data_IF_662484104376
#
_entry.id   IF_662484104376
#
_cell.length_a   1.000
_cell.length_b   1.000
_cell.length_c   1.000
_cell.angle_alpha   90.00
_cell.angle_beta   90.00
_cell.angle_gamma   90.00
#
_symmetry.space_group_name_H-M   'P 1'
#
loop_
_entity.id
_entity.type
_entity.pdbx_description
1 polymer ?
#
# COMPACT_ATOMS: atom_id res chain seq x y z
N UNK A 1 27.35 -30.23 -9.48
CA UNK A 1 27.00 -29.39 -8.91
C UNK A 1 26.23 -28.62 -9.22
N UNK A 2 24.64 -28.52 -9.12
CA UNK A 2 23.35 -27.67 -9.25
C UNK A 2 23.78 -26.24 -9.50
N UNK A 3 23.69 -25.63 -10.58
CA UNK A 3 24.08 -24.16 -11.16
C UNK A 3 23.17 -23.39 -9.88
N UNK A 4 23.59 -22.39 -9.22
CA UNK A 4 22.91 -21.58 -8.52
C UNK A 4 21.46 -20.65 -8.81
N UNK A 5 22.35 -19.88 -9.88
CA UNK A 5 21.58 -19.10 -10.79
C UNK A 5 20.24 -19.80 -11.73
N UNK A 6 20.53 -20.84 -11.64
CA UNK A 6 19.48 -21.97 -12.56
C UNK A 6 18.02 -22.52 -11.65
N UNK A 7 18.86 -22.49 -10.05
CA UNK A 7 17.78 -22.59 -8.89
C UNK A 7 16.85 -21.88 -8.60
N UNK A 8 17.81 -20.34 -8.47
CA UNK A 8 16.94 -18.87 -7.84
C UNK A 8 16.13 -18.73 -9.05
N UNK A 9 16.27 -18.64 -10.64
CA UNK A 9 15.36 -18.42 -11.40
C UNK A 9 14.11 -19.15 -11.57
N UNK A 10 14.52 -20.58 -11.51
CA UNK A 10 13.39 -21.47 -11.15
C UNK A 10 12.42 -21.25 -10.21
N UNK A 11 13.26 -20.78 -8.80
CA UNK A 11 12.46 -20.29 -7.53
C UNK A 11 11.05 -18.91 -7.87
N UNK A 12 12.43 -17.87 -8.58
CA UNK A 12 11.63 -16.76 -9.22
C UNK A 12 10.21 -17.16 -10.01
N UNK A 13 10.46 -18.00 -11.01
CA UNK A 13 8.69 -18.44 -11.64
C UNK A 13 8.21 -18.94 -10.71
N UNK A 14 8.28 -20.29 -10.01
CA UNK A 14 7.52 -20.58 -9.09
C UNK A 14 6.69 -19.09 -7.88
N UNK A 15 7.55 -18.16 -7.93
CA UNK A 15 6.50 -17.47 -6.94
C UNK A 15 6.02 -16.40 -7.99
N UNK A 16 6.28 -16.34 -9.38
CA UNK A 16 5.21 -15.79 -10.29
C UNK A 16 4.10 -16.38 -10.32
N UNK A 17 4.40 -17.93 -10.61
CA UNK A 17 2.78 -19.01 -10.74
C UNK A 17 1.92 -18.61 -9.82
N UNK A 18 3.16 -19.15 -8.13
CA UNK A 18 1.81 -18.83 -7.09
C UNK A 18 1.23 -17.70 -7.06
N UNK A 19 1.59 -16.16 -7.63
CA UNK A 19 1.24 -14.83 -7.40
C UNK A 19 -0.02 -14.72 -8.77
N UNK A 20 0.20 -14.99 -9.50
CA UNK A 20 -0.76 -15.62 -11.21
C UNK A 20 -1.97 -16.39 -10.36
N UNK A 21 -1.76 -17.50 -9.63
CA UNK A 21 -2.72 -18.37 -9.09
C UNK A 21 -3.75 -17.72 -7.98
N UNK A 22 -2.93 -16.37 -7.16
CA UNK A 22 -3.46 -15.81 -6.34
C UNK A 22 -4.73 -14.56 -6.76
N UNK A 23 -4.22 -14.46 -8.03
CA UNK A 23 -4.96 -12.91 -8.97
C UNK A 23 -5.73 -13.65 -9.39
N UNK A 24 -5.34 -15.45 -10.33
CA UNK A 24 -6.98 -15.16 -10.93
C UNK A 24 -7.70 -15.81 -9.65
N UNK A 25 -7.81 -16.52 -8.49
CA UNK A 25 -8.56 -16.75 -7.78
C UNK A 25 -9.81 -15.24 -7.12
N UNK A 26 -8.79 -14.59 -7.28
CA UNK A 26 -9.57 -13.07 -6.37
C UNK A 26 -9.52 -12.13 -6.85
N UNK A 27 -9.35 -12.45 -8.65
CA UNK A 27 -9.46 -10.84 -9.72
C UNK A 27 -11.18 -10.75 -9.44
N UNK A 28 -11.24 -9.74 -8.53
CA UNK A 28 -12.92 -8.76 -8.72
C UNK A 28 -12.37 -7.48 -9.07
N UNK A 29 -13.06 -7.24 -10.11
CA UNK A 29 -12.76 -5.10 -10.17
C UNK A 29 -14.13 -4.66 -10.27
N UNK A 30 -14.34 -3.74 -9.56
CA UNK A 30 -15.43 -2.84 -10.00
C UNK A 30 -16.14 -2.60 -11.05
N UNK A 31 -16.84 -3.22 -11.84
CA UNK A 31 -17.20 -2.59 -13.43
C UNK A 31 -18.21 -1.05 -13.63
N UNK A 32 -17.62 -0.60 -13.93
CA UNK A 32 -17.91 0.71 -14.26
C UNK A 32 -18.80 0.88 -15.64
N UNK A 33 -20.67 1.44 -15.39
CA UNK A 33 -21.17 1.53 -16.69
C UNK A 33 -21.78 2.74 -16.64
N UNK A 34 -21.95 3.41 -17.94
CA UNK A 34 -22.18 4.92 -17.20
C UNK A 34 -21.63 6.10 -16.74
N UNK A 35 -20.09 5.51 -16.38
CA UNK A 35 -19.71 6.14 -15.35
C UNK A 35 -19.35 5.86 -13.78
N UNK A 36 -20.71 5.31 -13.30
CA UNK A 36 -20.91 4.54 -12.39
C UNK A 36 -20.91 2.97 -12.11
N UNK A 37 -20.48 2.54 -10.54
CA UNK A 37 -19.73 1.09 -10.16
C UNK A 37 -21.62 0.66 -10.67
N UNK A 38 -21.63 -0.40 -10.91
CA UNK A 38 -22.97 -0.91 -11.92
C UNK A 38 -23.47 -1.66 -10.37
N UNK A 39 -24.82 -1.35 -9.89
CA UNK A 39 -25.49 -0.93 -8.93
C UNK A 39 -25.41 -0.62 -7.37
N UNK A 40 -24.58 0.51 -7.61
CA UNK A 40 -24.14 1.33 -6.76
C UNK A 40 -24.13 3.15 -7.43
N UNK A 41 -24.37 3.76 -6.60
CA UNK A 41 -24.44 5.54 -6.40
C UNK A 41 -23.01 6.48 -6.84
N UNK A 42 -22.11 5.14 -6.73
CA UNK A 42 -20.61 5.78 -7.05
C UNK A 42 -20.11 5.82 -8.50
N UNK A 43 -19.53 7.26 -8.67
CA UNK A 43 -19.13 7.39 -9.65
C UNK A 43 -17.66 6.90 -9.89
N UNK A 44 -16.59 6.89 -10.93
CA UNK A 44 -15.56 7.00 -11.93
C UNK A 44 -14.44 7.68 -10.70
N UNK A 45 -15.24 9.38 -11.33
CA UNK A 45 -14.40 10.15 -10.09
C UNK A 45 -14.17 10.17 -8.96
N UNK A 46 -15.60 9.98 -8.06
CA UNK A 46 -15.59 9.64 -6.77
C UNK A 46 -14.70 8.35 -6.21
N UNK A 47 -14.55 7.33 -7.20
CA UNK A 47 -13.98 6.22 -6.39
C UNK A 47 -11.95 6.77 -6.77
N UNK A 48 -12.24 7.39 -8.21
CA UNK A 48 -10.34 7.84 -8.85
C UNK A 48 -9.64 8.29 -7.12
N UNK A 49 -10.91 9.81 -6.73
CA UNK A 49 -10.31 10.85 -5.58
C UNK A 49 -10.48 9.70 -4.28
N UNK A 50 -11.20 8.45 -4.05
CA UNK A 50 -10.51 7.78 -3.30
C UNK A 50 -9.87 7.24 -2.69
N UNK A 51 -8.85 6.55 -4.22
CA UNK A 51 -7.50 5.98 -4.00
C UNK A 51 -6.63 6.95 -4.03
N UNK A 52 -6.64 8.08 -5.04
CA UNK A 52 -5.69 9.24 -4.54
C UNK A 52 -5.40 9.98 -3.07
N UNK A 53 -6.94 9.58 -2.57
CA UNK A 53 -6.93 10.03 -0.96
C UNK A 53 -6.10 9.15 -0.06
N UNK A 54 -6.67 7.82 -0.54
CA UNK A 54 -5.81 6.46 -0.03
C UNK A 54 -3.91 6.51 -0.01
N UNK A 55 -3.69 6.90 -0.98
CA UNK A 55 -2.27 7.46 -1.65
C UNK A 55 -1.81 8.70 -0.31
N UNK A 56 -2.61 9.43 -0.25
CA UNK A 56 -2.01 10.67 0.50
C UNK A 56 -2.27 10.10 2.47
N UNK A 57 -3.38 9.40 2.69
CA UNK A 57 -3.04 8.50 3.98
C UNK A 57 -1.92 7.57 4.07
N UNK A 58 -1.69 6.96 2.69
CA UNK A 58 -0.51 6.06 2.95
C UNK A 58 1.04 6.82 3.29
N UNK A 59 0.85 7.96 2.22
CA UNK A 59 2.21 8.95 2.51
C UNK A 59 1.98 9.40 4.07
N UNK A 60 0.92 9.76 4.66
CA UNK A 60 0.98 10.38 6.37
C UNK A 60 1.04 9.58 7.22
N UNK A 61 0.88 8.32 7.20
CA UNK A 61 1.01 7.12 7.98
C UNK A 61 2.98 6.33 7.57
N UNK A 62 3.31 6.95 6.82
CA UNK A 62 4.86 6.30 6.39
C UNK A 62 4.52 4.61 6.42
N UNK A 63 3.43 3.80 5.64
CA UNK A 63 3.14 2.74 4.81
C UNK A 63 3.95 2.34 3.67
N UNK A 64 4.24 1.06 3.56
CA UNK A 64 4.81 1.16 2.34
C UNK A 64 3.69 0.60 1.27
N UNK A 65 4.82 0.95 -0.48
CA UNK A 65 3.97 0.65 -1.04
C UNK A 65 3.11 -0.73 -1.86
N UNK A 66 3.31 -1.73 -0.81
CA UNK A 66 3.07 -3.06 -0.96
C UNK A 66 1.25 -2.65 -0.09
N UNK A 67 1.15 -2.11 1.13
CA UNK A 67 0.25 -1.52 2.21
C UNK A 67 -0.56 -0.83 1.29
N UNK A 68 -0.65 0.41 0.50
CA UNK A 68 -0.85 0.78 -0.34
C UNK A 68 -1.81 0.09 -1.80
N UNK A 69 -0.75 -0.68 -1.94
CA UNK A 69 -1.40 -1.78 -3.35
C UNK A 69 -2.70 -2.22 -2.97
N UNK A 70 -2.17 -3.16 -1.83
CA UNK A 70 -3.17 -4.61 -0.99
C UNK A 70 -4.65 -3.67 -0.33
N UNK A 71 -4.36 -2.41 0.29
CA UNK A 71 -5.60 -1.43 0.84
C UNK A 71 -6.59 -1.07 -0.69
N UNK A 72 -6.47 -0.73 -2.17
CA UNK A 72 -6.69 -0.75 -2.99
C UNK A 72 -7.43 -2.15 -3.75
N UNK A 73 -6.65 -2.82 -3.55
CA UNK A 73 -7.58 -3.86 -3.80
C UNK A 73 -8.49 -4.68 -3.18
N UNK A 74 -7.89 -4.82 -1.71
CA UNK A 74 -9.54 -5.10 -0.68
C UNK A 74 -10.67 -3.75 -1.03
N UNK A 75 -9.95 -2.79 -1.27
CA UNK A 75 -11.33 -1.45 -1.54
C UNK A 75 -12.42 -1.83 -2.74
N UNK A 76 -11.46 -2.15 -3.78
CA UNK A 76 -12.11 -2.90 -5.39
C UNK A 76 -12.67 -4.07 -4.94
N UNK A 77 -12.46 -5.24 -4.39
CA UNK A 77 -13.14 -6.20 -4.34
C UNK A 77 -14.21 -6.43 -3.48
N UNK A 78 -14.17 -5.32 -2.57
CA UNK A 78 -15.24 -4.66 -1.68
C UNK A 78 -16.37 -4.23 -2.07
N UNK A 79 -15.99 -3.36 -3.12
CA UNK A 79 -17.18 -2.57 -4.23
C UNK A 79 -17.30 -3.23 -5.21
N UNK A 80 -17.00 -4.28 -5.39
CA UNK A 80 -17.30 -5.52 -6.56
C UNK A 80 -18.52 -6.10 -5.39
N UNK A 81 -17.90 -6.50 -4.71
CA UNK A 81 -19.12 -7.82 -3.67
C UNK A 81 -20.54 -7.40 -3.33
N UNK A 82 -20.17 -5.94 -3.03
CA UNK A 82 -21.13 -5.25 -1.88
C UNK A 82 -22.14 -3.90 -3.00
N UNK A 83 -22.94 -3.95 -2.68
CA UNK A 83 -24.01 -2.56 -3.47
C UNK A 83 -23.19 -1.32 -1.98
N UNK A 84 -22.53 -0.42 -2.21
CA UNK A 84 -21.66 0.49 -1.35
C UNK A 84 -22.83 2.12 -1.34
N UNK A 85 -22.96 2.54 -0.10
CA UNK A 85 -23.61 4.03 -0.58
C UNK A 85 -22.21 4.94 -0.68
N UNK A 86 -22.40 6.11 -1.59
CA UNK A 86 -21.10 6.98 -1.50
C UNK A 86 -20.64 7.47 -0.57
N UNK A 87 -21.93 7.55 0.91
CA UNK A 87 -21.35 8.22 2.20
C UNK A 87 -20.42 7.50 3.39
N UNK A 88 -20.52 5.86 2.83
CA UNK A 88 -19.51 4.89 3.52
C UNK A 88 -18.25 4.85 2.45
N UNK A 89 -18.54 5.02 1.30
CA UNK A 89 -16.87 4.98 0.70
C UNK A 89 -15.40 5.53 1.65
N UNK A 90 -15.80 6.73 1.89
CA UNK A 90 -14.52 7.20 2.61
C UNK A 90 -14.40 6.00 3.98
N UNK A 91 -14.60 5.63 4.39
CA UNK A 91 -15.17 4.63 5.80
C UNK A 91 -14.51 3.43 5.16
N UNK A 92 -15.22 2.75 4.20
CA UNK A 92 -14.45 2.20 3.73
C UNK A 92 -13.07 1.83 3.31
N UNK A 93 -13.00 2.81 2.02
CA UNK A 93 -11.49 3.05 1.71
C UNK A 93 -10.65 3.02 3.01
N UNK A 94 -10.53 4.01 3.75
CA UNK A 94 -9.52 3.63 4.94
C UNK A 94 -9.69 2.23 5.70
N UNK A 95 -10.59 1.88 6.39
CA UNK A 95 -10.58 0.48 6.98
C UNK A 95 -10.12 -0.48 6.21
N UNK A 96 -9.70 -0.39 4.83
CA UNK A 96 -9.16 -1.28 3.41
C UNK A 96 -7.99 -0.90 3.72
N UNK A 97 -7.37 0.23 3.77
CA UNK A 97 -5.83 0.57 3.98
C UNK A 97 -5.39 -0.04 5.72
N UNK A 98 -6.36 0.41 6.51
CA UNK A 98 -5.85 -0.35 8.25
C UNK A 98 -6.03 -1.65 7.92
N UNK A 99 -6.81 -2.23 7.30
CA UNK A 99 -6.40 -3.84 7.10
C UNK A 99 -5.30 -4.49 6.14
N UNK A 100 -4.66 -3.53 5.16
CA UNK A 100 -4.02 -3.91 4.88
C UNK A 100 -2.26 -3.87 5.18
N UNK A 101 -2.82 -2.50 6.28
CA UNK A 101 -1.56 -1.90 6.98
C UNK A 101 -1.32 -3.32 8.16
N UNK A 102 -2.23 -4.09 8.83
CA UNK A 102 -1.92 -5.84 10.11
C UNK A 102 -1.90 -6.32 9.00
N UNK A 103 -1.47 -5.99 7.94
CA UNK A 103 -1.00 -7.30 6.85
C UNK A 103 0.86 -7.21 6.90
N UNK A 104 1.09 -6.20 6.29
CA UNK A 104 2.22 -5.98 5.57
C UNK A 104 3.11 -5.24 6.42
N UNK A 105 2.53 -4.53 7.68
CA UNK A 105 3.30 -3.22 8.55
C UNK A 105 3.84 -3.67 9.39
N UNK A 106 4.80 -3.54 10.50
CA UNK A 106 5.23 -3.89 11.84
C UNK A 106 4.78 -3.36 12.72
N UNK A 107 4.48 -4.53 13.80
CA UNK A 107 2.92 -3.30 14.89
C UNK A 107 3.34 -2.26 15.68
N UNK A 108 4.53 -1.96 15.29
CA UNK A 108 5.39 -0.75 15.60
C UNK A 108 4.77 0.32 15.15
N UNK A 109 4.79 0.29 13.97
CA UNK A 109 4.37 1.26 12.85
C UNK A 109 2.90 1.44 12.63
N UNK A 110 2.14 0.49 13.01
CA UNK A 110 0.55 0.35 12.65
C UNK A 110 0.25 0.98 14.76
N UNK A 111 -0.09 2.01 14.79
CA UNK A 111 -0.64 2.57 15.55
C UNK A 111 -1.82 2.15 16.34
N UNK A 112 -2.56 2.56 17.40
CA UNK A 112 -3.70 2.44 17.59
C UNK A 112 -5.14 2.83 16.55
N UNK A 113 -6.22 2.10 15.95
CA UNK A 113 -6.88 2.79 14.78
C UNK A 113 -7.86 4.18 15.88
N UNK A 114 -7.41 4.47 17.07
CA UNK A 114 -7.99 6.03 17.41
C UNK A 114 -6.81 6.79 16.59
N UNK A 115 -5.66 6.34 16.72
CA UNK A 115 -4.56 7.51 16.31
C UNK A 115 -4.79 7.53 14.87
N UNK A 116 -4.56 6.24 14.10
CA UNK A 116 -4.98 5.81 12.93
C UNK A 116 -6.00 7.64 12.11
N UNK A 117 -6.85 7.36 12.99
CA UNK A 117 -8.18 7.90 12.49
C UNK A 117 -7.70 9.74 13.44
N UNK A 118 -6.64 9.98 13.88
CA UNK A 118 -6.97 11.21 14.74
C UNK A 118 -6.18 12.05 13.50
N UNK A 119 -4.62 10.98 13.20
CA UNK A 119 -4.28 11.69 11.78
C UNK A 119 -4.57 11.49 10.90
N UNK A 120 -5.70 10.93 10.33
CA UNK A 120 -5.85 11.22 8.88
C UNK A 120 -6.97 12.39 8.98
N UNK A 121 -7.41 13.15 10.34
CA UNK A 121 -8.52 14.04 9.92
C UNK A 121 -10.24 13.45 10.15
N UNK A 122 -9.88 12.26 9.73
CA UNK A 122 -11.39 11.60 9.79
C UNK A 122 -12.31 12.10 10.88
N UNK A 123 -13.68 12.03 10.61
CA UNK A 123 -14.66 12.13 11.98
C UNK A 123 -15.43 10.90 12.25
N UNK A 124 -14.34 9.44 11.77
CA UNK A 124 -15.05 8.33 12.17
C UNK A 124 -14.76 7.68 13.81
N UNK A 125 -16.04 7.27 14.14
CA UNK A 125 -15.20 7.11 15.54
C UNK A 125 -14.57 5.63 15.78
N UNK A 126 -13.95 5.08 16.01
CA UNK A 126 -13.44 3.77 16.42
C UNK A 126 -14.14 2.46 16.15
N UNK A 127 -15.38 2.46 16.63
CA UNK A 127 -16.24 1.18 16.65
C UNK A 127 -16.92 1.77 15.44
N UNK A 128 -17.26 2.25 14.16
CA UNK A 128 -17.22 2.49 13.22
C UNK A 128 -16.49 1.78 12.11
N UNK A 129 -15.08 2.26 12.47
CA UNK A 129 -14.01 1.25 11.67
C UNK A 129 -13.63 -0.07 12.09
N UNK A 130 -14.13 -0.52 13.58
CA UNK A 130 -14.17 -1.99 13.73
C UNK A 130 -15.52 -2.73 13.23
N UNK A 131 -16.24 -1.87 13.00
CA UNK A 131 -17.76 -2.17 12.73
C UNK A 131 -17.18 -2.59 11.21
N UNK A 132 -16.72 -1.50 10.52
CA UNK A 132 -16.99 -1.62 8.68
C UNK A 132 -15.63 -2.80 8.61
N UNK A 133 -14.64 -3.24 9.70
CA UNK A 133 -13.44 -4.23 9.72
C UNK A 133 -14.06 -5.33 9.49
N UNK A 134 -14.83 -5.65 10.86
CA UNK A 134 -15.78 -6.93 10.63
C UNK A 134 -16.51 -7.02 9.05
N UNK A 135 -17.39 -6.30 8.51
CA UNK A 135 -18.10 -6.04 7.24
C UNK A 135 -17.34 -6.96 6.65
N UNK A 136 -15.69 -5.96 6.08
CA UNK A 136 -15.34 -6.16 5.20
C UNK A 136 -14.40 -7.69 5.09
N UNK A 137 -13.95 -8.22 5.86
CA UNK A 137 -13.79 -10.00 6.58
C UNK A 137 -15.16 -10.42 6.31
N UNK A 138 -15.63 -10.32 6.76
CA UNK A 138 -17.41 -11.19 6.66
C UNK A 138 -17.43 -10.88 4.77
N UNK A 139 -17.33 -10.15 3.90
CA UNK A 139 -17.52 -10.07 2.99
C UNK A 139 -16.47 -10.66 2.11
N UNK A 140 -15.15 -10.72 2.27
CA UNK A 140 -14.63 -11.35 1.63
C UNK A 140 -13.97 -13.00 1.94
N UNK A 141 -14.84 -13.38 2.64
CA UNK A 141 -14.48 -14.11 3.72
C UNK A 141 -12.95 -14.63 3.98
N UNK A 142 -12.44 -13.52 5.08
CA UNK A 142 -11.06 -13.19 5.03
C UNK A 142 -9.84 -13.54 3.90
N UNK A 143 -10.17 -13.68 3.31
CA UNK A 143 -9.09 -13.80 1.89
C UNK A 143 -8.52 -12.41 1.62
N UNK A 144 -8.05 -11.68 2.25
CA UNK A 144 -7.31 -10.70 2.22
C UNK A 144 -6.20 -10.43 0.75
N UNK A 145 -5.52 -11.42 1.35
CA UNK A 145 -3.98 -11.48 0.36
C UNK A 145 -4.26 -12.13 -1.00
N UNK A 146 -4.02 -11.09 -1.81
CA UNK A 146 -4.26 -11.02 -3.03
C UNK A 146 -2.86 -10.62 -4.00
N UNK A 147 -2.54 -11.19 -4.80
CA UNK A 147 -1.27 -10.88 -5.49
C UNK A 147 -1.85 -9.16 -6.16
N UNK A 148 -0.92 -8.07 -5.75
CA UNK A 148 -1.18 -6.98 -6.47
C UNK A 148 -0.38 -6.60 -7.20
N UNK A 149 -0.34 -5.75 -8.41
CA UNK A 149 0.40 -5.01 -9.06
C UNK A 149 2.13 -4.87 -8.59
N UNK A 150 2.04 -4.23 -7.48
CA UNK A 150 3.81 -4.21 -7.11
C UNK A 150 4.31 -5.34 -6.79
N UNK A 151 3.62 -6.64 -6.26
CA UNK A 151 3.93 -8.02 -6.24
C UNK A 151 4.84 -8.34 -7.41
N UNK A 152 3.93 -8.26 -8.33
CA UNK A 152 4.36 -8.25 -9.90
C UNK A 152 5.53 -7.65 -10.25
N UNK A 153 5.55 -6.38 -10.19
CA UNK A 153 6.60 -5.33 -10.50
C UNK A 153 7.86 -6.10 -9.91
N UNK A 154 8.24 -6.12 -8.51
CA UNK A 154 8.99 -6.86 -7.84
C UNK A 154 9.45 -8.32 -8.38
N UNK A 155 8.25 -9.00 -8.62
CA UNK A 155 8.75 -10.59 -9.09
C UNK A 155 9.06 -10.30 -10.85
N UNK A 156 8.91 -9.58 -11.49
CA UNK A 156 9.47 -9.11 -12.93
C UNK A 156 10.64 -8.29 -12.64
N UNK A 157 10.73 -7.90 -11.99
CA UNK A 157 12.35 -6.95 -11.97
C UNK A 157 13.56 -7.80 -11.22
N UNK A 158 13.04 -8.83 -10.59
CA UNK A 158 14.00 -9.78 -9.96
C UNK A 158 14.24 -10.78 -10.85
N UNK A 159 13.26 -11.44 -11.86
CA UNK A 159 13.65 -12.17 -12.94
C UNK A 159 14.15 -11.37 -14.27
N UNK A 160 14.41 -10.08 -14.17
CA UNK A 160 14.78 -8.95 -15.49
C UNK A 160 16.66 -9.28 -15.41
N UNK A 161 16.70 -8.84 -13.41
CA UNK A 161 18.13 -9.13 -12.85
C UNK A 161 19.00 -10.13 -12.72
N UNK A 162 18.09 -11.29 -12.87
CA UNK A 162 18.86 -12.93 -12.80
C UNK A 162 18.81 -13.60 -14.04
N UNK A 163 17.41 -13.22 -15.46
CA UNK A 163 18.11 -13.48 -15.93
C UNK A 163 18.70 -12.98 -17.63
N UNK A 164 18.99 -11.80 -17.14
CA UNK A 164 19.46 -10.67 -18.07
C UNK A 164 20.97 -9.93 -17.05
N UNK A 165 22.04 -10.34 -16.52
CA UNK A 165 22.92 -9.58 -15.57
C UNK A 165 23.84 -8.75 -16.38
N UNK A 166 23.37 -8.25 -17.97
CA UNK A 166 24.14 -7.48 -18.98
C UNK A 166 23.52 -6.63 -19.07
N UNK A 167 22.10 -6.16 -18.49
CA UNK A 167 20.64 -5.06 -18.56
C UNK A 167 21.31 -4.16 -16.93
N UNK A 168 21.61 -5.18 -15.96
CA UNK A 168 22.49 -4.71 -14.82
C UNK A 168 23.37 -3.18 -14.76
N UNK A 169 23.95 -2.97 -15.68
CA UNK A 169 24.20 -1.80 -15.82
C UNK A 169 23.89 -0.96 -16.77
N UNK A 170 22.90 -0.42 -17.70
CA UNK A 170 21.56 0.01 -17.96
C UNK A 170 20.63 0.58 -17.05
N UNK A 171 20.55 -0.88 -16.12
CA UNK A 171 19.23 -0.73 -15.01
C UNK A 171 19.53 -0.03 -13.40
N UNK A 172 21.42 0.81 -13.65
CA UNK A 172 21.72 0.99 -12.73
C UNK A 172 22.72 0.52 -11.28
N UNK A 173 22.48 -1.16 -11.74
CA UNK A 173 23.03 -2.00 -10.99
C UNK A 173 24.42 -2.11 -10.32
N UNK A 174 25.27 -1.28 -10.62
CA UNK A 174 26.81 -1.16 -10.29
C UNK A 174 26.79 -1.45 -9.06
N UNK A 175 27.22 -2.83 -8.63
CA UNK A 175 28.12 -3.35 -7.40
C UNK A 175 29.21 -2.53 -6.84
N UNK A 176 29.03 -1.85 -5.82
CA UNK A 176 29.87 -1.43 -5.33
C UNK A 176 30.91 -2.02 -4.37
N UNK A 177 31.44 -2.93 -4.93
CA UNK A 177 32.68 -3.85 -3.89
C UNK A 177 33.70 -4.45 -5.06
N UNK A 178 34.61 -2.97 -5.61
CA UNK A 178 36.01 -3.44 -5.74
C UNK A 178 36.84 -4.72 -4.98
N UNK A 179 37.71 -5.20 -4.87
CA UNK A 179 38.16 -6.14 -4.34
C UNK A 179 39.68 -5.44 -4.88
N UNK A 180 40.65 -5.09 -3.78
CA UNK A 180 41.40 -4.50 -4.15
C UNK A 180 42.41 -5.38 -4.99
N UNK A 181 43.16 -4.42 -6.19
CA UNK A 181 44.51 -4.94 -6.59
C UNK A 181 45.47 -3.88 -7.88
N UNK A 182 46.14 -2.94 -6.85
CA UNK A 182 46.78 -2.38 -7.26
C UNK A 182 47.33 -2.39 -8.28
N UNK A 183 47.47 -1.61 -9.59
CA UNK A 183 48.27 -0.64 -10.04
C UNK A 183 48.01 0.41 -10.82
N UNK A 184 48.96 1.55 -10.60
CA UNK A 184 49.25 2.77 -10.91
C UNK A 184 48.45 3.83 -12.41
N UNK A 185 49.03 5.09 -11.78
CA UNK A 185 48.87 6.26 -12.31
C UNK A 185 47.99 6.60 -13.20
N UNK A 186 47.38 7.24 -13.22
CA UNK A 186 47.12 9.19 -14.31
C UNK A 186 46.28 8.70 -15.18
N UNK A 187 45.19 9.45 -14.87
CA UNK A 187 44.31 9.97 -16.23
C UNK A 187 43.25 10.46 -15.68
N UNK A 188 43.52 12.30 -15.72
CA UNK A 188 42.08 12.92 -15.70
C UNK A 188 41.31 12.72 -16.73
N UNK A 189 39.44 12.40 -15.99
CA UNK A 189 38.39 12.19 -17.08
C UNK A 189 37.83 13.89 -16.64
N UNK A 190 37.81 14.66 -18.15
CA UNK A 190 36.68 15.51 -18.28
C UNK A 190 35.76 14.70 -19.53
N UNK A 191 34.45 15.06 -18.82
CA UNK A 191 33.60 14.28 -19.55
C UNK A 191 32.20 14.72 -18.91
N UNK A 192 31.13 14.77 -18.90
CA UNK A 192 30.04 15.28 -18.46
C UNK A 192 29.21 13.85 -17.59
N UNK A 193 29.13 14.46 -16.13
CA UNK A 193 28.80 13.04 -15.42
C UNK A 193 27.71 12.33 -16.21
N UNK A 194 27.91 10.92 -15.92
CA UNK A 194 26.77 10.53 -16.34
C UNK A 194 26.66 9.68 -14.63
N UNK A 195 25.05 10.40 -14.12
CA UNK A 195 25.14 10.63 -12.88
C UNK A 195 24.61 8.67 -12.86
N UNK A 196 25.35 7.84 -12.04
CA UNK A 196 25.11 6.52 -11.87
C UNK A 196 24.14 6.49 -11.09
N UNK A 197 22.87 6.21 -11.88
CA UNK A 197 21.97 6.07 -10.88
C UNK A 197 21.46 4.53 -9.79
N UNK A 198 21.13 4.86 -8.92
CA UNK A 198 21.31 3.50 -7.61
C UNK A 198 20.33 2.86 -8.58
N UNK A 199 20.71 1.18 -8.39
CA UNK A 199 19.71 0.08 -8.05
C UNK A 199 18.32 0.20 -7.62
N UNK A 200 18.06 0.95 -6.47
CA UNK A 200 16.40 0.63 -6.05
C UNK A 200 15.71 1.89 -6.85
N UNK A 201 16.15 2.68 -7.55
CA UNK A 201 15.38 4.05 -8.66
C UNK A 201 14.66 3.46 -9.22
N UNK A 202 15.09 2.28 -9.92
CA UNK A 202 13.77 1.60 -11.00
C UNK A 202 12.60 1.01 -10.34
N UNK A 203 12.83 0.04 -10.03
CA UNK A 203 11.74 -0.75 -8.81
C UNK A 203 10.77 0.51 -8.33
N UNK A 204 11.20 1.66 -7.40
CA UNK A 204 10.84 2.59 -6.64
C UNK A 204 9.90 3.46 -7.75
N UNK A 205 10.64 3.70 -9.04
CA UNK A 205 10.03 4.69 -10.24
C UNK A 205 8.68 3.61 -11.16
N UNK A 206 8.57 2.51 -11.45
CA UNK A 206 7.84 1.08 -11.51
C UNK A 206 6.74 1.02 -10.31
N UNK A 207 7.47 0.88 -9.41
CA UNK A 207 6.12 1.25 -8.30
C UNK A 207 5.18 2.12 -8.02
N UNK A 208 5.93 3.22 -8.44
CA UNK A 208 5.32 5.08 -8.13
C UNK A 208 4.18 4.66 -9.27
N UNK A 209 5.07 4.34 -10.95
CA UNK A 209 3.60 4.77 -12.18
C UNK A 209 2.81 3.55 -11.69
N UNK A 210 2.94 2.29 -11.09
CA UNK A 210 1.95 1.55 -10.68
C UNK A 210 0.56 2.23 -10.30
N UNK A 211 1.59 2.58 -8.89
CA UNK A 211 0.55 3.58 -8.04
C UNK A 211 -0.39 4.25 -8.75
N UNK A 212 0.22 4.99 -9.62
CA UNK A 212 -0.73 6.54 -10.19
C UNK A 212 -1.21 5.69 -11.20
N UNK A 213 -1.25 4.75 -11.97
CA UNK A 213 -1.85 3.63 -12.59
C UNK A 213 -3.13 3.30 -12.02
N UNK A 214 -2.99 2.99 -10.64
CA UNK A 214 -4.10 2.02 -9.46
C UNK A 214 -4.85 3.12 -9.57
N UNK A 215 -5.06 4.66 -9.67
CA UNK A 215 -5.61 5.20 -9.35
C UNK A 215 -7.14 5.69 -10.47
N UNK A 216 -6.20 5.55 -11.87
CA UNK A 216 -7.21 4.89 -13.25
C UNK A 216 -8.16 4.12 -13.21
N UNK A 217 -9.48 3.89 -13.73
CA UNK A 217 -10.46 3.08 -13.45
C UNK A 217 -10.31 2.15 -14.25
N UNK A 218 -9.80 2.94 -15.50
CA UNK A 218 -9.57 1.94 -16.92
C UNK A 218 -8.29 0.71 -16.70
N UNK A 219 -7.63 1.51 -16.38
CA UNK A 219 -6.76 0.90 -16.06
C UNK A 219 -6.35 -0.40 -14.93
N UNK A 220 -7.55 -0.24 -14.11
CA UNK A 220 -7.67 -1.09 -13.13
C UNK A 220 -8.82 -2.29 -13.77
N UNK A 221 -9.08 -2.45 -14.86
CA UNK A 221 -10.07 -3.36 -15.69
C UNK A 221 -8.75 -4.76 -16.10
N UNK A 222 -8.06 -4.07 -15.87
CA UNK A 222 -6.71 -5.60 -16.84
C UNK A 222 -5.68 -5.82 -15.15
N UNK A 223 -5.72 -7.06 -15.32
CA UNK A 223 -5.43 -7.75 -14.69
C UNK A 223 -3.56 -7.00 -14.08
N UNK A 224 -3.25 -7.39 -12.28
CA UNK A 224 -1.91 -6.81 -11.88
C UNK A 224 -1.17 -7.05 -12.69
N UNK A 225 -0.32 -8.24 -13.18
CA UNK A 225 0.50 -8.74 -13.89
C UNK A 225 0.78 -8.34 -15.70
N UNK A 226 -0.73 -7.52 -16.24
CA UNK A 226 -0.42 -7.14 -17.35
C UNK A 226 -0.26 -5.59 -17.32
N UNK A 227 -0.62 -5.00 -16.51
CA UNK A 227 -0.69 -3.61 -15.51
C UNK A 227 0.54 -3.78 -15.55
N UNK A 228 1.38 -4.61 -14.50
CA UNK A 228 3.42 -4.71 -13.96
C UNK A 228 3.63 -4.96 -15.41
N UNK A 229 3.67 -5.60 -16.33
CA UNK A 229 4.40 -6.12 -17.48
C UNK A 229 4.22 -4.96 -18.59
N UNK A 230 3.09 -4.22 -19.00
CA UNK A 230 3.08 -2.92 -19.46
C UNK A 230 3.93 -2.21 -19.02
N UNK A 231 3.69 -1.53 -17.68
CA UNK A 231 5.02 -0.35 -17.19
C UNK A 231 6.25 -1.00 -17.30
N UNK A 232 6.85 -2.06 -17.05
CA UNK A 232 8.03 -2.61 -17.26
C UNK A 232 8.56 -2.38 -18.95
N UNK A 233 7.75 -2.99 -19.87
CA UNK A 233 7.88 -2.90 -21.08
C UNK A 233 8.08 -1.44 -21.48
N UNK A 234 7.41 -0.63 -21.17
CA UNK A 234 7.48 0.71 -22.09
C UNK A 234 8.84 1.52 -21.63
N UNK A 235 9.55 1.06 -20.33
CA UNK A 235 10.70 1.04 -19.62
C UNK A 235 11.76 0.55 -20.41
N UNK A 236 11.52 -0.21 -20.60
CA UNK A 236 13.01 -1.66 -21.44
C UNK A 236 12.70 -1.39 -22.67
N UNK A 237 11.94 -0.69 -22.98
CA UNK A 237 11.49 -0.22 -24.94
C UNK A 237 12.37 1.34 -25.03
N UNK A 238 12.46 1.79 -23.60
CA UNK A 238 13.22 3.26 -24.08
C UNK A 238 15.16 2.69 -23.45
N UNK A 239 15.31 1.66 -22.19
CA UNK A 239 16.22 1.22 -22.15
C UNK A 239 17.16 1.03 -22.84
N UNK A 240 16.43 -0.15 -23.38
CA UNK A 240 17.20 -1.42 -24.19
C UNK A 240 16.87 -1.66 -25.50
N UNK A 241 18.20 -2.32 -26.08
CA UNK A 241 17.88 -2.54 -28.07
C UNK A 241 17.48 -3.75 -28.30
N UNK A 242 17.51 -4.74 -26.77
CA UNK A 242 17.27 -6.35 -27.16
C UNK A 242 15.99 -6.15 -26.29
N UNK A 243 14.72 -5.61 -26.04
CA UNK A 243 13.88 -5.30 -25.33
C UNK A 243 13.02 -6.51 -25.73
N UNK A 244 13.19 -6.52 -27.11
CA UNK A 244 11.41 -7.66 -27.38
C UNK A 244 11.85 -9.11 -27.22
N UNK A 245 13.29 -9.70 -26.99
CA UNK A 245 13.45 -11.01 -26.78
C UNK A 245 13.18 -11.03 -24.81
N UNK A 246 12.89 -9.96 -24.46
CA UNK A 246 13.05 -10.00 -23.12
C UNK A 246 11.78 -10.23 -22.54
N UNK A 247 10.64 -9.48 -23.07
CA UNK A 247 9.75 -8.96 -23.49
C UNK A 247 8.69 -10.10 -23.61
N UNK A 248 9.47 -10.75 -24.68
CA UNK A 248 8.86 -12.18 -25.19
C UNK A 248 8.96 -13.52 -24.18
N UNK A 249 9.85 -13.57 -23.06
CA UNK A 249 10.29 -14.23 -22.62
C UNK A 249 9.11 -14.21 -20.97
N UNK A 250 9.32 -12.68 -20.63
CA UNK A 250 7.98 -12.44 -19.64
C UNK A 250 7.03 -12.73 -20.26
N UNK A 251 6.51 -12.39 -21.15
CA UNK A 251 5.03 -12.51 -21.06
C UNK A 251 4.64 -13.85 -21.78
N UNK A 252 5.50 -14.65 -22.25
CA UNK A 252 5.45 -16.22 -21.74
C UNK A 252 5.00 -16.78 -20.62
N UNK A 253 6.30 -16.20 -19.90
CA UNK A 253 5.71 -16.54 -18.29
C UNK A 253 4.79 -16.17 -17.14
N UNK A 254 4.50 -14.88 -17.95
CA UNK A 254 3.06 -13.82 -16.73
C UNK A 254 1.66 -14.43 -17.42
N UNK A 255 1.56 -15.18 -18.67
CA UNK A 255 0.57 -16.18 -19.33
C UNK A 255 -0.76 -14.84 -19.75
N UNK A 256 0.15 -13.97 -19.96
CA UNK A 256 -0.82 -12.73 -20.80
C UNK A 256 -1.28 -12.88 -22.30
N UNK A 257 -2.29 -12.62 -22.62
CA UNK A 257 -2.64 -12.85 -23.61
C UNK A 257 -2.50 -11.53 -24.66
N UNK A 258 -1.34 -11.69 -25.88
CA UNK A 258 -0.57 -10.57 -26.27
C UNK A 258 -1.74 -9.39 -26.87
N UNK A 259 -3.06 -9.79 -27.18
CA UNK A 259 -4.29 -8.70 -27.39
C UNK A 259 -4.83 -7.68 -26.01
N UNK A 260 -4.91 -8.50 -25.24
CA UNK A 260 -5.17 -7.47 -24.03
C UNK A 260 -3.48 -6.83 -23.24
N UNK A 261 -2.56 -7.10 -23.60
CA UNK A 261 -1.63 -6.65 -23.44
C UNK A 261 -1.38 -5.48 -24.45
N UNK A 262 -1.16 -5.25 -25.69
CA UNK A 262 -0.95 -3.98 -26.39
C UNK A 262 -2.12 -3.10 -26.01
N UNK A 263 -3.14 -3.62 -25.48
CA UNK A 263 -4.22 -2.54 -25.55
C UNK A 263 -4.02 -2.07 -23.87
N UNK A 264 -3.62 -2.37 -23.35
CA UNK A 264 -3.14 -2.60 -21.39
C UNK A 264 -2.17 -1.54 -21.94
N UNK A 265 -1.03 -1.36 -22.56
CA UNK A 265 0.44 -0.74 -22.69
C UNK A 265 -0.51 0.83 -23.32
N UNK A 266 -1.03 0.46 -24.48
CA UNK A 266 -1.34 1.79 -24.87
C UNK A 266 -2.67 2.60 -23.99
N UNK A 267 -3.27 2.48 -23.26
CA UNK A 267 -3.39 2.67 -22.25
C UNK A 267 -2.91 3.44 -21.07
N UNK A 268 -1.95 2.49 -20.63
CA UNK A 268 -0.58 3.25 -19.80
C UNK A 268 -0.18 4.27 -20.36
N UNK A 269 0.17 4.39 -21.55
CA UNK A 269 1.34 4.75 -22.36
C UNK A 269 0.40 6.36 -22.09
N UNK A 270 -0.65 6.26 -23.10
CA UNK A 270 -1.42 7.66 -22.82
C UNK A 270 -1.73 8.07 -21.76
N UNK A 271 -2.27 7.39 -20.41
CA UNK A 271 -2.67 8.06 -19.08
C UNK A 271 -1.07 8.87 -18.73
N UNK A 272 0.44 7.43 -18.95
CA UNK A 272 1.48 8.21 -17.82
C UNK A 272 1.60 9.23 -19.17
N UNK A 273 1.64 9.89 -19.96
CA UNK A 273 1.82 10.89 -20.98
C UNK A 273 1.07 11.96 -20.30
N UNK A 274 -0.29 11.95 -20.15
CA UNK A 274 -1.34 12.66 -19.82
C UNK A 274 -0.74 13.61 -18.12
N UNK A 275 0.28 12.70 -17.83
CA UNK A 275 0.29 12.98 -16.61
C UNK A 275 1.66 14.10 -16.57
N UNK A 276 2.53 13.54 -17.02
CA UNK A 276 3.69 14.32 -17.66
C UNK A 276 3.34 15.58 -17.79
N UNK A 277 2.46 16.07 -19.07
CA UNK A 277 1.73 17.19 -19.35
C UNK A 277 0.74 17.91 -18.12
N UNK A 278 0.72 17.10 -17.09
CA UNK A 278 0.32 18.15 -15.78
C UNK A 278 1.19 18.57 -14.90
N UNK A 279 2.29 18.01 -15.21
CA UNK A 279 3.50 18.52 -13.97
C UNK A 279 3.87 19.82 -14.26
N UNK A 280 4.08 21.03 -13.76
CA UNK A 280 4.68 22.14 -14.41
C UNK A 280 6.60 21.62 -14.77
N UNK A 281 6.52 22.30 -16.28
CA UNK A 281 7.65 21.67 -16.96
C UNK A 281 9.28 22.64 -16.24
N UNK A 282 8.76 23.21 -15.26
CA UNK A 282 10.16 24.24 -14.53
C UNK A 282 10.16 24.09 -13.36
N UNK A 283 9.95 22.73 -12.36
CA UNK A 283 10.38 22.34 -11.02
C UNK A 283 11.68 21.86 -11.50
N UNK A 284 13.06 22.74 -11.12
CA UNK A 284 14.09 22.40 -11.21
C UNK A 284 14.48 21.69 -9.57
N UNK A 285 14.36 20.19 -9.62
CA UNK A 285 15.05 19.74 -8.60
C UNK A 285 16.16 19.42 -8.29
N UNK A 286 17.08 21.00 -7.40
CA UNK A 286 18.17 20.83 -6.39
C UNK A 286 18.04 19.66 -5.60
N UNK A 287 19.08 18.43 -6.41
CA UNK A 287 18.71 17.70 -4.91
C UNK A 287 19.92 17.99 -3.93
N UNK A 288 19.39 18.37 -2.93
CA UNK A 288 20.39 18.25 -1.81
C UNK A 288 20.58 17.37 -0.93
N UNK A 289 21.98 16.99 -1.09
CA UNK A 289 22.45 15.75 -0.46
C UNK A 289 22.90 15.60 0.80
N UNK A 290 22.23 16.99 1.58
CA UNK A 290 22.58 16.97 2.69
C UNK A 290 21.90 16.65 3.53
N UNK A 291 20.24 16.38 3.19
CA UNK A 291 19.32 16.34 4.25
C UNK A 291 19.12 14.58 4.56
N UNK A 292 19.76 13.57 4.16
CA UNK A 292 19.88 12.27 4.03
C UNK A 292 20.89 11.68 5.31
N UNK A 293 21.58 12.66 5.72
CA UNK A 293 22.42 12.69 7.06
C UNK A 293 21.32 12.97 8.24
N UNK A 294 20.68 13.48 8.14
CA UNK A 294 19.21 14.03 9.23
C UNK A 294 18.95 12.94 9.26
N UNK A 295 18.17 12.02 8.15
CA UNK A 295 17.12 10.96 8.47
C UNK A 295 17.58 10.09 9.58
N UNK A 296 19.01 9.12 9.18
CA UNK A 296 19.86 8.18 9.48
C UNK A 296 20.36 8.73 10.60
N UNK A 297 20.59 9.64 10.85
CA UNK A 297 20.54 10.06 12.19
C UNK A 297 19.47 10.48 13.52
N UNK A 298 18.25 10.73 12.66
CA UNK A 298 17.10 10.96 13.82
C UNK A 298 16.72 9.90 13.86
N UNK A 299 17.00 8.24 13.49
CA UNK A 299 16.31 7.37 13.43
C UNK A 299 17.35 6.80 14.60
N UNK A 300 18.68 7.51 14.90
CA UNK A 300 19.35 6.81 15.76
C UNK A 300 19.15 7.45 17.05
N UNK A 301 18.88 8.96 17.16
CA UNK A 301 18.33 9.47 18.16
C UNK A 301 17.14 8.90 19.11
N UNK A 302 16.19 8.83 17.92
CA UNK A 302 14.42 8.30 18.21
C UNK A 302 14.67 7.24 19.08
N UNK A 303 15.55 6.07 18.58
CA UNK A 303 16.19 4.69 19.37
C UNK A 303 16.62 5.09 20.96
N UNK A 304 17.21 5.65 21.30
CA UNK A 304 17.50 6.32 22.65
C UNK A 304 17.09 7.04 23.74
N UNK A 305 15.92 7.75 23.05
CA UNK A 305 15.16 8.37 23.53
C UNK A 305 13.85 8.21 24.49
N UNK A 306 13.56 6.90 24.24
CA UNK A 306 12.31 6.16 24.31
C UNK A 306 12.67 4.66 25.80
N UNK A 307 14.24 4.94 25.86
CA UNK A 307 14.47 3.68 27.29
C UNK A 307 14.53 4.61 28.78
N UNK A 308 14.71 5.60 28.20
CA UNK A 308 14.10 6.62 29.91
C UNK A 308 12.91 7.23 29.64
N UNK A 309 11.81 6.73 30.14
CA UNK A 309 10.60 7.69 31.04
C UNK A 309 9.34 6.21 30.72
N UNK A 310 9.39 5.37 31.04
CA UNK A 310 7.88 4.94 31.60
C UNK A 310 8.48 4.32 33.55
N UNK A 311 8.08 5.51 34.56
CA UNK A 311 8.08 4.86 36.02
C UNK A 311 6.41 5.44 36.26
N UNK A 312 5.43 4.81 36.80
CA UNK A 312 4.62 5.34 37.42
C UNK A 312 3.23 5.33 36.37
N UNK A 313 2.11 4.18 37.14
CA UNK A 313 0.46 4.54 37.76
C UNK A 313 0.03 4.04 36.30
N UNK A 314 -0.75 3.03 35.91
CA UNK A 314 -2.15 2.99 36.95
C UNK A 314 -2.41 1.53 35.99
N UNK A 315 -2.21 0.29 36.70
CA UNK A 315 -3.08 -1.01 37.32
C UNK A 315 -4.82 -0.47 37.11
N UNK A 316 -5.50 -0.39 36.51
CA UNK A 316 -7.12 -0.53 36.25
C UNK A 316 -7.35 -0.63 34.68
N UNK A 317 -7.53 -1.86 34.51
CA UNK A 317 -8.28 -1.82 32.87
C UNK A 317 -8.84 -3.21 32.48
N UNK A 318 -8.48 -4.63 33.95
CA UNK A 318 -9.04 -5.64 33.02
C UNK A 318 -9.50 -6.46 34.45
N UNK A 319 -10.66 -6.23 34.73
CA UNK A 319 -11.50 -6.84 35.51
C UNK A 319 -12.70 -7.46 35.85
N UNK A 320 -12.85 -6.87 34.10
CA UNK A 320 -14.61 -7.26 33.27
C UNK A 320 -14.39 -8.65 32.51
N UNK A 321 -14.24 -9.61 32.86
CA UNK A 321 -14.04 -10.99 31.77
C UNK A 321 -14.19 -12.64 32.34
N UNK A 322 -14.15 -12.02 33.56
CA UNK A 322 -14.41 -13.62 34.57
C UNK A 322 -15.73 -14.21 34.76
N UNK A 323 -16.75 -13.64 34.34
CA UNK A 323 -18.18 -14.04 34.66
C UNK A 323 -19.04 -14.42 33.92
N UNK A 324 -18.55 -15.19 32.55
CA UNK A 324 -19.45 -15.50 31.05
C UNK A 324 -19.57 -17.31 31.20
N UNK A 325 -18.70 -17.79 32.13
CA UNK A 325 -19.30 -19.66 32.51
C UNK A 325 -19.19 -19.47 33.96
N UNK A 326 -20.72 -19.20 34.25
CA UNK A 326 -21.42 -19.99 35.13
C UNK A 326 -22.24 -21.02 34.87
N UNK A 327 -21.47 -22.22 35.34
CA UNK A 327 -22.43 -23.60 35.58
C UNK A 327 -22.81 -23.41 37.24
N UNK A 328 -23.85 -24.73 36.79
CA UNK A 328 -24.61 -24.53 38.04
C UNK A 328 -23.91 -25.14 39.36
N UNK A 329 -24.44 -24.51 40.54
CA UNK A 329 -24.73 -25.24 41.78
C UNK A 329 -25.39 -24.10 42.32
N UNK A 330 -26.34 -24.85 43.39
CA UNK A 330 -27.23 -24.32 44.76
C UNK A 330 -27.15 -25.42 45.37
N UNK A 331 -27.34 -25.06 46.74
CA UNK A 331 -27.83 -23.79 47.64
C UNK A 331 -27.04 -24.11 48.90
N UNK A 332 -27.07 -22.88 49.88
CA UNK A 332 -26.96 -22.95 50.76
C UNK A 332 -26.76 -21.66 51.90
N UNK A 333 -27.65 -21.38 52.58
CA UNK A 333 -28.15 -20.29 53.53
C UNK A 333 -27.62 -18.65 53.96
N UNK A 334 -29.05 -17.97 53.84
CA UNK A 334 -29.23 -17.34 54.91
C UNK A 334 -28.65 -16.12 55.13
N UNK A 335 -29.59 -14.77 55.07
CA UNK A 335 -29.58 -13.70 55.72
C UNK A 335 -29.35 -12.52 55.12
N UNK A 336 -31.17 -11.65 54.70
CA UNK A 336 -31.55 -10.80 55.57
C UNK A 336 -31.20 -9.40 55.21
N UNK A 337 -32.19 -8.25 54.99
CA UNK A 337 -32.30 -7.18 54.85
C UNK A 337 -32.34 -6.34 53.65
N UNK A 338 -33.06 -5.59 52.97
CA UNK A 338 -34.33 -4.74 53.17
C UNK A 338 -33.30 -3.42 53.48
N UNK A 339 -33.75 -2.37 52.46
CA UNK A 339 -34.41 -1.41 52.93
C UNK A 339 -34.05 -0.69 50.64
N UNK A 340 -34.99 0.36 50.55
CA UNK A 340 -35.46 0.95 49.73
C UNK A 340 -35.10 2.61 50.33
N UNK A 341 -34.45 3.09 49.69
CA UNK A 341 -35.16 5.03 49.16
C UNK A 341 -34.68 5.49 47.99
N UNK A 342 -35.59 6.53 48.02
CA UNK A 342 -35.47 7.38 46.99
C UNK A 342 -34.80 8.72 46.47
N UNK A 343 -34.80 9.12 45.64
CA UNK A 343 -34.87 10.41 45.28
C UNK A 343 -33.16 11.26 45.13
N UNK A 344 -32.79 11.29 43.79
CA UNK A 344 -32.90 12.97 43.45
C UNK A 344 -32.70 13.04 42.40
N UNK A 345 -33.29 13.53 41.33
CA UNK A 345 -32.97 14.27 40.29
C UNK A 345 -32.58 15.69 40.38
N UNK A 346 -31.83 16.74 39.63
CA UNK A 346 -31.43 17.46 39.41
C UNK A 346 -30.45 18.07 37.73
N UNK A 347 -31.06 18.27 37.51
CA UNK A 347 -30.83 19.51 36.10
C UNK A 347 -29.75 19.53 35.64
N UNK A 348 -30.00 19.84 33.88
CA UNK A 348 -28.74 20.57 33.44
C UNK A 348 -28.79 22.19 33.33
N UNK A 349 -27.42 22.74 32.93
CA UNK A 349 -27.64 23.99 32.71
C UNK A 349 -26.24 24.48 32.31
N UNK A 350 -26.24 25.24 31.27
CA UNK A 350 -25.30 25.36 29.61
C UNK A 350 -24.37 26.16 28.98
N UNK A 351 -23.32 25.54 28.33
CA UNK A 351 -22.21 26.26 27.69
C UNK A 351 -22.38 27.58 27.33
N UNK A 352 -21.57 28.69 27.06
CA UNK A 352 -21.90 30.37 26.71
C UNK A 352 -21.72 30.37 25.36
N UNK A 353 -22.36 31.16 24.34
CA UNK A 353 -22.03 32.08 23.27
C UNK A 353 -21.10 32.67 23.34
N UNK A 354 -19.87 32.99 22.05
CA UNK A 354 -19.38 34.06 21.09
C UNK A 354 -19.87 34.44 19.72
N UNK A 355 -19.87 35.34 20.04
CA UNK A 355 -20.10 36.19 19.12
C UNK A 355 -19.60 36.49 17.61
N UNK A 356 -20.07 36.68 16.25
CA UNK A 356 -18.66 36.87 15.01
C UNK A 356 -18.43 38.43 14.87
N UNK A 357 -16.85 38.94 14.69
CA UNK A 357 -16.36 39.68 14.24
C UNK A 357 -17.14 40.19 12.96
N UNK A 358 -17.36 41.47 13.09
CA UNK A 358 -17.21 42.17 11.69
C UNK A 358 -16.35 43.48 11.43
N UNK A 359 -15.43 43.18 10.57
CA UNK A 359 -15.06 43.69 9.50
C UNK A 359 -14.39 43.49 8.31
#
# INVERSE_FOLDING_TARGET
>A
MKNPGAAESRRLVGLLEAALVREARLWKVPVFKNGCIQGADISSSQHQEMILWLGDMSRLFQFCPETFALGVCVLNRLLSTVKAQPKYLKCIAFTSLVLAAKINEEDEVIGSVRDLVVQSGCNFSTAEILRMERIILDKLHWDLYTATPVDFIHIFHALLVSGHPHLVPSIGLGSGVGWDSATDSGVLPAGPGHQKRPSGFQVALWTRQVQHCMACHQLWQFKGSTLALAIITLELEALTPDWFSVFTDLLKKAQVDSVEFIHCKEMVDEYLHSQEFSLPTNSVYIFDSAQIHEEEQRLGWARRGRIGKEQGDSDEYYDGFRCLYREEATPNAEGSDMEEDLFQQKDVSPCPPLHPAVN
#
